data_IF_476275886610
#
_entry.id   IF_476275886610
#
_cell.length_a   1.000
_cell.length_b   1.000
_cell.length_c   1.000
_cell.angle_alpha   90.00
_cell.angle_beta   90.00
_cell.angle_gamma   90.00
#
_symmetry.space_group_name_H-M   'P 1'
#
loop_
_entity.id
_entity.type
_entity.pdbx_description
1 polymer ?
#
# COMPACT_ATOMS: atom_id res chain seq x y z
N UNK A 1 42.46 11.84 35.49
CA UNK A 1 42.05 11.83 34.21
C UNK A 1 40.83 11.00 34.09
N UNK A 2 39.74 10.85 34.29
CA UNK A 2 38.73 9.71 33.96
C UNK A 2 38.28 9.92 32.60
N UNK A 3 38.56 9.31 31.42
CA UNK A 3 37.62 9.49 30.34
C UNK A 3 36.29 8.88 30.36
N UNK A 4 35.32 9.17 30.72
CA UNK A 4 33.94 8.53 30.39
C UNK A 4 33.77 8.44 29.18
N UNK A 5 34.00 6.94 28.78
CA UNK A 5 33.05 6.52 27.23
C UNK A 5 32.28 6.75 27.11
N UNK A 6 30.73 7.95 26.82
CA UNK A 6 29.73 8.14 27.15
C UNK A 6 29.42 6.95 25.41
N UNK A 7 28.91 5.59 25.74
CA UNK A 7 28.31 4.71 24.63
C UNK A 7 27.33 4.92 24.38
N UNK A 8 27.11 6.05 23.44
CA UNK A 8 25.44 6.31 22.69
C UNK A 8 25.16 5.12 22.08
N UNK A 9 24.26 4.05 23.00
CA UNK A 9 23.61 3.21 22.24
C UNK A 9 22.91 3.99 21.26
N UNK A 10 23.28 3.83 19.55
CA UNK A 10 22.38 4.26 18.52
C UNK A 10 21.42 3.32 18.66
N UNK A 11 20.12 4.19 19.12
CA UNK A 11 18.67 3.52 18.98
C UNK A 11 18.71 2.91 17.40
N UNK A 12 18.09 1.26 17.80
CA UNK A 12 18.32 0.74 16.56
C UNK A 12 16.96 1.48 15.90
N UNK A 13 16.83 1.34 14.38
CA UNK A 13 16.27 2.20 13.34
C UNK A 13 15.37 1.06 13.84
N UNK A 14 13.72 1.75 13.62
CA UNK A 14 12.52 1.23 13.66
C UNK A 14 12.73 0.69 12.41
N UNK A 15 11.72 -0.33 11.93
CA UNK A 15 11.25 -1.09 10.86
C UNK A 15 9.63 -0.18 10.91
N UNK A 16 9.07 0.15 9.46
CA UNK A 16 8.72 1.31 9.19
C UNK A 16 7.29 0.13 7.72
N UNK A 17 6.18 -0.29 8.62
CA UNK A 17 5.01 -0.27 7.41
C UNK A 17 3.95 0.07 7.23
N UNK A 18 3.95 1.11 6.27
CA UNK A 18 2.26 1.52 5.50
C UNK A 18 1.35 0.89 4.85
N UNK A 19 0.50 0.45 5.74
CA UNK A 19 -0.31 0.25 5.02
C UNK A 19 -1.72 1.23 4.78
N UNK A 20 -1.80 1.23 3.24
CA UNK A 20 -2.69 2.06 2.78
C UNK A 20 -4.20 1.40 1.86
N UNK A 21 -4.75 1.98 2.42
CA UNK A 21 -6.57 0.79 1.76
C UNK A 21 -6.89 2.01 1.13
N UNK A 22 -7.65 1.84 -0.32
CA UNK A 22 -7.93 2.67 -1.14
C UNK A 22 -9.42 2.41 -1.12
N UNK A 23 -10.08 3.86 -1.14
CA UNK A 23 -11.70 3.93 -1.01
C UNK A 23 -12.28 3.22 0.45
N UNK A 24 -11.58 3.20 1.59
CA UNK A 24 -11.81 2.52 2.94
C UNK A 24 -12.31 4.71 3.76
N UNK A 25 -13.53 4.28 3.95
CA UNK A 25 -14.21 4.80 4.71
C UNK A 25 -14.07 5.35 6.45
N UNK A 26 -13.90 6.29 7.75
CA UNK A 26 -14.16 6.43 8.66
C UNK A 26 -14.86 4.86 9.34
N UNK A 27 -16.28 4.93 9.15
CA UNK A 27 -17.10 4.21 9.90
C UNK A 27 -16.55 2.38 9.13
N UNK A 28 -16.06 2.43 8.43
CA UNK A 28 -15.90 1.35 7.97
C UNK A 28 -15.07 0.10 9.25
N UNK A 29 -14.63 0.83 9.73
CA UNK A 29 -13.32 0.16 11.17
C UNK A 29 -14.50 0.30 12.66
N UNK A 30 -14.25 -1.16 13.13
CA UNK A 30 -14.78 -0.98 14.63
C UNK A 30 -14.36 -0.30 15.55
N UNK A 31 -13.16 0.23 15.36
CA UNK A 31 -12.70 1.92 16.33
C UNK A 31 -12.90 3.07 16.16
N UNK A 32 -13.11 3.04 14.58
CA UNK A 32 -14.43 4.15 14.35
C UNK A 32 -15.59 4.07 14.08
N UNK A 33 -16.00 3.26 15.23
CA UNK A 33 -17.78 3.06 15.62
C UNK A 33 -18.61 2.33 14.30
N UNK A 34 -18.14 1.50 13.30
CA UNK A 34 -18.57 0.30 12.67
C UNK A 34 -19.24 -0.97 14.00
N UNK A 35 -20.63 -0.82 13.58
CA UNK A 35 -21.05 -2.56 14.61
C UNK A 35 -21.31 -3.31 14.03
N UNK A 36 -21.05 -3.50 12.74
CA UNK A 36 -21.64 -4.52 11.71
C UNK A 36 -20.30 -4.89 10.87
N UNK A 37 -19.77 -4.35 10.74
CA UNK A 37 -18.27 -4.45 9.91
C UNK A 37 -17.37 -5.20 11.49
N UNK A 38 -16.47 -6.36 10.87
CA UNK A 38 -16.12 -6.64 12.07
C UNK A 38 -14.20 -6.53 11.93
N UNK A 39 -13.85 -5.88 12.64
CA UNK A 39 -11.85 -5.76 12.13
C UNK A 39 -11.52 -5.45 13.85
N UNK A 40 -11.61 -7.11 14.29
CA UNK A 40 -10.71 -7.00 15.28
C UNK A 40 -9.26 -6.85 15.70
N UNK A 41 -8.30 -7.34 14.18
CA UNK A 41 -6.90 -6.89 14.11
C UNK A 41 -6.98 -5.44 14.60
N UNK A 42 -7.19 -4.51 13.27
CA UNK A 42 -7.09 -3.45 13.58
C UNK A 42 -7.75 -2.48 14.62
N UNK A 43 -8.98 -2.70 15.02
CA UNK A 43 -9.49 -2.53 16.56
C UNK A 43 -7.76 -2.69 17.61
N UNK A 44 -7.76 -3.98 17.50
CA UNK A 44 -6.32 -4.23 18.89
C UNK A 44 -5.51 -3.17 18.34
N UNK A 45 -4.92 -3.31 17.04
CA UNK A 45 -4.26 -2.31 16.68
C UNK A 45 -4.57 -0.65 17.69
N UNK A 46 -5.72 0.20 16.80
CA UNK A 46 -6.09 1.18 17.55
C UNK A 46 -5.81 1.14 19.27
N UNK A 47 -6.15 -0.21 19.85
CA UNK A 47 -6.07 -0.24 21.33
C UNK A 47 -4.61 0.17 21.49
N UNK A 48 -3.54 -0.90 20.99
CA UNK A 48 -2.21 -1.21 21.42
C UNK A 48 -1.21 0.31 20.91
N UNK A 49 -1.95 1.53 20.12
CA UNK A 49 -1.04 2.23 19.73
C UNK A 49 -1.84 3.58 19.39
N UNK A 50 -1.61 4.40 18.27
CA UNK A 50 -2.23 6.21 18.65
C UNK A 50 -3.20 5.63 16.93
N UNK A 51 -4.74 6.00 17.61
CA UNK A 51 -5.63 6.50 17.01
C UNK A 51 -6.13 7.79 16.45
N UNK A 52 -5.76 8.30 15.64
CA UNK A 52 -5.82 9.46 14.75
C UNK A 52 -7.32 9.85 14.28
N UNK A 53 -8.15 10.96 15.37
CA UNK A 53 -9.81 11.45 14.71
C UNK A 53 -9.51 12.42 13.77
N UNK A 54 -8.77 12.98 13.06
CA UNK A 54 -8.45 13.63 12.53
C UNK A 54 -7.60 13.83 11.23
N UNK A 55 -7.18 12.50 10.56
CA UNK A 55 -6.56 12.42 9.66
C UNK A 55 -7.54 12.52 8.47
N UNK A 56 -6.59 13.38 7.45
CA UNK A 56 -7.38 13.56 6.12
C UNK A 56 -6.74 13.31 5.09
N UNK A 57 -6.78 12.81 4.20
CA UNK A 57 -5.86 11.99 2.42
C UNK A 57 -5.98 13.43 1.98
N UNK A 58 -4.64 13.70 1.63
CA UNK A 58 -4.17 14.74 0.13
C UNK A 58 -5.53 15.45 -0.99
N UNK A 59 -6.13 14.36 -0.92
CA UNK A 59 -7.20 14.55 -2.10
C UNK A 59 -8.04 13.27 -2.17
N UNK A 60 -9.01 13.78 -2.88
CA UNK A 60 -9.95 12.50 -3.11
C UNK A 60 -9.61 11.57 -3.89
N UNK A 61 -8.99 11.26 -5.11
CA UNK A 61 -8.96 10.66 -5.84
C UNK A 61 -7.03 9.61 -5.71
N UNK A 62 -7.04 8.41 -6.44
CA UNK A 62 -6.38 7.82 -6.09
C UNK A 62 -4.75 8.33 -6.10
N UNK A 63 -4.23 8.92 -7.64
CA UNK A 63 -2.97 9.33 -8.19
C UNK A 63 -2.52 10.52 -7.31
N UNK A 64 -3.46 11.64 -7.15
CA UNK A 64 -3.35 12.44 -6.40
C UNK A 64 -2.70 12.36 -4.68
N UNK A 65 -3.73 11.70 -4.26
CA UNK A 65 -3.93 10.99 -2.76
C UNK A 65 -2.02 10.28 -2.60
N UNK A 66 -1.80 9.55 -3.49
CA UNK A 66 -0.57 8.79 -3.11
C UNK A 66 0.66 9.56 -3.43
N UNK A 67 0.51 10.26 -4.41
CA UNK A 67 2.00 11.49 -4.49
C UNK A 67 1.66 12.33 -3.35
N UNK A 68 0.75 12.46 -3.00
CA UNK A 68 0.20 13.82 -1.46
C UNK A 68 1.56 13.14 -0.66
N UNK A 69 0.89 11.29 0.11
CA UNK A 69 1.46 10.66 0.80
C UNK A 69 2.86 10.33 0.60
N UNK A 70 3.38 9.96 -0.24
CA UNK A 70 4.48 9.66 -0.63
C UNK A 70 5.40 10.73 -0.79
N UNK A 71 5.60 11.82 -0.70
CA UNK A 71 5.85 13.54 -1.23
C UNK A 71 6.08 14.32 0.47
N UNK A 72 4.94 13.71 1.07
CA UNK A 72 4.61 14.98 1.66
C UNK A 72 3.95 16.34 1.49
N UNK A 73 3.98 16.50 0.15
CA UNK A 73 3.16 17.92 -0.46
C UNK A 73 2.48 18.03 -1.57
N UNK A 74 1.40 18.76 -0.44
CA UNK A 74 0.00 19.07 -1.38
C UNK A 74 0.36 18.60 -3.06
N UNK A 75 -0.62 17.42 -3.37
CA UNK A 75 -0.65 17.61 -4.99
C UNK A 75 -0.58 18.33 -5.85
N UNK A 76 -1.46 19.93 -5.48
CA UNK A 76 -1.00 20.48 -6.59
C UNK A 76 -0.01 21.53 -6.81
N UNK A 77 1.09 21.44 -5.60
CA UNK A 77 2.52 21.81 -5.92
C UNK A 77 3.45 21.31 -6.48
N UNK A 78 3.14 19.77 -6.49
CA UNK A 78 3.80 18.76 -7.57
C UNK A 78 3.28 18.25 -8.91
N UNK A 79 2.39 19.15 -9.04
CA UNK A 79 2.06 19.01 -10.76
C UNK A 79 0.71 18.27 -10.74
N UNK A 80 0.77 17.31 -9.42
CA UNK A 80 -0.15 15.56 -9.31
C UNK A 80 -1.77 15.80 -8.90
N UNK A 81 -2.68 16.67 -9.23
CA UNK A 81 -3.83 17.22 -8.57
C UNK A 81 -5.14 16.85 -9.66
N UNK A 82 -4.80 17.00 -11.15
CA UNK A 82 -5.86 17.03 -11.96
C UNK A 82 -6.96 15.90 -11.76
N UNK A 83 -5.89 14.54 -11.94
CA UNK A 83 -6.64 13.41 -12.71
C UNK A 83 -5.56 12.27 -12.09
N UNK A 84 -6.22 10.94 -12.00
CA UNK A 84 -5.66 9.94 -11.90
C UNK A 84 -4.01 9.37 -13.66
N UNK A 85 -3.32 9.07 -13.22
CA UNK A 85 -2.56 8.78 -14.20
C UNK A 85 -3.15 7.16 -14.74
N UNK A 86 -3.47 7.27 -16.21
CA UNK A 86 -4.19 6.04 -16.66
C UNK A 86 -2.86 5.82 -17.54
N UNK A 87 -3.52 3.91 -18.12
CA UNK A 87 -2.61 3.38 -18.73
C UNK A 87 -1.64 4.22 -19.99
N UNK A 88 -2.75 4.93 -20.68
CA UNK A 88 -1.90 5.48 -21.30
C UNK A 88 -1.30 6.81 -21.55
N UNK A 89 -1.27 7.25 -20.22
CA UNK A 89 -0.44 8.52 -19.67
C UNK A 89 0.84 8.45 -19.76
N UNK A 90 1.61 9.13 -20.72
CA UNK A 90 3.03 9.69 -20.35
C UNK A 90 3.35 10.29 -19.69
N UNK A 91 2.97 10.33 -18.17
CA UNK A 91 3.40 11.19 -16.84
C UNK A 91 2.87 10.18 -15.77
N UNK A 92 3.53 10.49 -14.90
CA UNK A 92 3.51 10.53 -13.34
C UNK A 92 3.89 11.03 -12.08
N UNK A 93 4.68 10.55 -11.11
CA UNK A 93 5.14 11.59 -10.04
C UNK A 93 6.05 11.68 -10.53
N UNK A 94 6.38 13.40 -10.47
CA UNK A 94 7.78 13.67 -11.15
C UNK A 94 9.17 13.26 -10.10
N UNK A 95 10.07 12.88 -11.32
CA UNK A 95 11.12 12.51 -11.18
C UNK A 95 12.40 13.12 -9.83
N UNK A 96 12.05 14.93 -9.97
CA UNK A 96 12.92 15.55 -9.29
C UNK A 96 11.85 15.23 -7.18
N UNK A 97 10.74 14.56 -7.50
CA UNK A 97 10.46 14.78 -6.47
C UNK A 97 10.77 13.98 -5.44
N UNK A 98 11.03 14.40 -4.00
CA UNK A 98 11.83 12.86 -3.20
C UNK A 98 10.70 12.28 -2.43
N UNK A 99 10.82 11.20 -2.76
CA UNK A 99 9.61 10.10 -2.49
C UNK A 99 9.71 9.94 -0.71
N UNK A 100 8.96 8.90 0.30
CA UNK A 100 9.09 8.28 1.03
C UNK A 100 10.32 7.06 0.81
N UNK A 101 10.44 6.24 -0.31
CA UNK A 101 10.66 5.26 -0.65
C UNK A 101 12.00 5.71 -0.37
N UNK A 102 12.66 7.04 -1.44
CA UNK A 102 14.46 7.49 -1.86
C UNK A 102 14.26 7.94 -0.24
N UNK A 103 14.11 8.65 0.65
CA UNK A 103 14.24 8.97 1.91
C UNK A 103 14.49 8.16 2.65
N UNK A 104 13.79 7.06 2.71
CA UNK A 104 14.06 5.58 3.62
C UNK A 104 15.09 4.55 3.11
N UNK A 105 15.49 4.99 1.50
CA UNK A 105 16.62 4.26 1.47
C UNK A 105 18.40 4.85 1.32
N UNK A 106 17.72 6.29 1.10
CA UNK A 106 19.17 7.29 1.46
C UNK A 106 19.46 7.19 3.06
N UNK A 107 18.43 6.44 4.05
CA UNK A 107 18.95 6.26 5.32
C UNK A 107 19.37 4.83 5.60
N UNK A 108 19.48 4.44 4.49
CA UNK A 108 20.03 2.86 4.54
C UNK A 108 18.96 1.65 5.14
N UNK A 109 17.43 2.20 4.64
CA UNK A 109 16.62 1.18 4.82
C UNK A 109 16.27 0.20 3.35
N UNK A 110 15.79 -0.99 3.58
CA UNK A 110 15.54 -1.96 2.72
C UNK A 110 14.00 -1.96 2.33
N UNK A 111 13.72 -1.37 1.09
CA UNK A 111 12.39 -0.28 0.75
C UNK A 111 11.55 -1.65 0.14
N UNK A 112 10.05 -1.63 0.42
CA UNK A 112 9.15 -2.24 -0.97
C UNK A 112 8.19 -1.65 -1.14
N UNK A 113 7.53 -1.93 -2.11
CA UNK A 113 5.65 -1.24 -2.73
C UNK A 113 5.63 -2.40 -2.88
N UNK A 114 4.38 -2.96 -2.01
CA UNK A 114 3.88 -4.13 -2.33
C UNK A 114 2.21 -3.89 -2.68
N UNK A 115 1.79 -3.72 -3.67
CA UNK A 115 0.20 -3.12 -4.31
C UNK A 115 0.08 -2.19 -5.25
N UNK A 116 -0.90 -1.31 -5.85
CA UNK A 116 -1.45 -0.90 -6.30
C UNK A 116 -0.31 0.65 -6.23
N UNK A 117 0.34 0.69 -7.25
CA UNK A 117 0.96 2.03 -7.51
C UNK A 117 0.07 3.37 -8.07
N UNK A 118 -0.41 3.44 -9.08
CA UNK A 118 -0.85 4.33 -9.63
C UNK A 118 -0.25 6.00 -9.85
N UNK A 119 0.86 5.78 -9.22
CA UNK A 119 1.59 7.11 -10.14
C UNK A 119 3.16 7.39 -11.06
N UNK A 120 2.30 6.11 -12.50
CA UNK A 120 2.86 6.81 -13.73
C UNK A 120 3.68 4.92 -13.90
N UNK A 121 3.30 4.93 -14.77
CA UNK A 121 3.44 3.23 -15.75
C UNK A 121 4.79 3.27 -16.66
N UNK A 122 5.42 4.05 -17.15
CA UNK A 122 6.67 4.22 -17.96
C UNK A 122 7.88 4.67 -17.16
N UNK A 123 9.15 4.44 -17.48
CA UNK A 123 10.43 5.34 -16.76
C UNK A 123 10.23 6.74 -17.19
N UNK A 124 10.56 7.70 -16.62
CA UNK A 124 11.34 7.61 -15.13
C UNK A 124 9.96 7.35 -13.66
N UNK A 125 8.44 7.07 -13.99
CA UNK A 125 7.75 7.16 -13.07
C UNK A 125 7.46 5.55 -12.15
N UNK A 126 8.62 4.55 -12.56
CA UNK A 126 8.39 3.08 -11.81
C UNK A 126 8.61 3.38 -10.20
N UNK A 127 8.22 2.30 -9.50
CA UNK A 127 8.42 2.14 -7.94
C UNK A 127 9.94 2.10 -7.56
N UNK A 128 10.50 1.55 -8.62
CA UNK A 128 12.37 1.31 -8.70
C UNK A 128 12.92 2.60 -8.78
N UNK A 129 12.59 3.79 -9.82
CA UNK A 129 13.13 4.81 -10.11
C UNK A 129 12.70 5.52 -9.39
N UNK A 130 11.50 5.38 -8.09
CA UNK A 130 11.08 6.12 -6.75
C UNK A 130 11.61 5.32 -5.39
N UNK A 131 12.91 5.16 -5.11
CA UNK A 131 13.54 4.54 -4.40
C UNK A 131 12.97 3.11 -3.62
N UNK A 132 12.13 2.19 -4.36
CA UNK A 132 11.98 0.76 -3.87
C UNK A 132 12.69 0.06 -4.29
N UNK A 133 13.65 -0.82 -3.69
CA UNK A 133 14.30 -1.59 -4.24
C UNK A 133 13.89 -3.07 -4.95
N UNK A 134 12.05 -3.01 -4.37
CA UNK A 134 11.26 -4.63 -3.91
C UNK A 134 9.95 -3.88 -4.33
N UNK A 135 9.26 -3.99 -5.64
CA UNK A 135 8.18 -3.91 -6.18
C UNK A 135 7.01 -5.37 -6.57
N UNK A 136 5.82 -5.24 -6.12
CA UNK A 136 5.33 -6.41 -6.26
C UNK A 136 3.65 -6.00 -6.28
N UNK A 137 3.02 -5.98 -7.65
CA UNK A 137 1.90 -5.34 -8.03
C UNK A 137 1.37 -4.77 -8.97
N UNK A 138 -0.12 -4.04 -8.92
CA UNK A 138 -0.61 -3.35 -10.15
C UNK A 138 -0.28 -1.99 -10.20
N UNK A 139 0.63 -1.77 -11.74
CA UNK A 139 0.68 0.08 -11.75
C UNK A 139 -0.30 0.62 -12.02
N UNK A 140 -1.89 0.24 -12.15
CA UNK A 140 -3.16 0.67 -12.13
C UNK A 140 -4.18 0.04 -11.24
N UNK A 141 -5.47 0.37 -11.82
CA UNK A 141 -6.77 -0.04 -11.56
C UNK A 141 -6.85 -1.32 -12.33
N UNK A 142 -7.61 -2.18 -11.61
CA UNK A 142 -8.72 -3.49 -12.56
C UNK A 142 -10.54 -2.64 -12.81
N UNK A 143 -10.06 -1.76 -13.16
CA UNK A 143 -11.89 -0.88 -13.50
C UNK A 143 -11.76 -0.75 -14.68
N UNK A 144 -13.04 -0.99 -15.26
CA UNK A 144 -13.15 -0.78 -17.23
C UNK A 144 -12.68 -0.16 -17.36
N UNK A 145 -12.36 1.34 -17.31
CA UNK A 145 -11.03 2.28 -18.21
C UNK A 145 -10.32 1.78 -18.00
N UNK A 146 -9.59 1.35 -16.86
CA UNK A 146 -8.13 1.25 -17.44
C UNK A 146 -8.01 -0.83 -18.19
N UNK A 147 -8.76 -1.15 -17.86
CA UNK A 147 -8.77 -2.70 -18.52
C UNK A 147 -8.68 -2.48 -20.13
N UNK A 148 -9.19 -1.73 -20.15
CA UNK A 148 -9.56 -1.45 -21.87
C UNK A 148 -8.08 -1.39 -22.91
N UNK A 149 -7.18 -1.09 -22.15
CA UNK A 149 -5.79 -0.67 -22.73
C UNK A 149 -4.80 -2.01 -22.47
N UNK A 150 -5.71 -2.93 -21.80
CA UNK A 150 -4.71 -4.18 -21.63
C UNK A 150 -5.50 -5.55 -22.50
N UNK A 151 -6.67 -5.38 -22.92
CA UNK A 151 -7.60 -6.44 -23.69
C UNK A 151 -7.00 -7.04 -24.88
N UNK A 152 -6.09 -6.54 -25.24
CA UNK A 152 -5.40 -7.30 -26.87
C UNK A 152 -3.75 -7.58 -25.85
N UNK A 153 -3.59 -7.61 -24.60
CA UNK A 153 -2.33 -8.10 -24.07
C UNK A 153 -2.94 -9.00 -23.03
N UNK A 154 -3.96 -9.70 -22.99
CA UNK A 154 -4.83 -10.44 -21.92
C UNK A 154 -4.85 -10.04 -20.95
N UNK A 155 -5.15 -8.74 -20.56
CA UNK A 155 -5.50 -8.38 -19.28
C UNK A 155 -4.45 -7.00 -18.66
N UNK A 156 -4.75 -6.69 -17.60
CA UNK A 156 -3.94 -6.11 -16.63
C UNK A 156 -2.57 -6.60 -16.31
N UNK A 157 -1.19 -6.61 -16.08
CA UNK A 157 -0.15 -7.44 -15.17
C UNK A 157 -0.35 -7.07 -14.50
N UNK A 158 -0.36 -8.07 -12.91
CA UNK A 158 0.03 -8.10 -12.32
C UNK A 158 2.14 -8.46 -12.22
N UNK A 159 2.94 -7.60 -11.62
CA UNK A 159 3.81 -7.53 -12.07
C UNK A 159 5.12 -7.69 -10.58
N UNK A 160 5.98 -8.56 -10.40
CA UNK A 160 7.28 -8.36 -9.80
C UNK A 160 8.22 -7.73 -10.44
N UNK A 161 9.29 -6.70 -9.69
CA UNK A 161 10.78 -6.59 -10.47
C UNK A 161 10.56 -6.09 -11.49
N UNK A 162 9.60 -5.43 -12.21
CA UNK A 162 9.41 -5.29 -13.70
C UNK A 162 8.95 -6.77 -14.94
N UNK A 163 9.19 -7.65 -13.97
CA UNK A 163 8.57 -9.30 -14.94
C UNK A 163 6.72 -9.12 -14.68
N UNK A 164 6.04 -9.80 -15.04
CA UNK A 164 4.84 -10.36 -14.93
C UNK A 164 4.51 -11.32 -14.86
N UNK A 165 3.90 -11.93 -13.40
CA UNK A 165 3.86 -12.81 -13.35
C UNK A 165 2.51 -13.17 -13.48
N UNK A 166 1.54 -12.17 -13.55
CA UNK A 166 0.05 -13.00 -13.59
C UNK A 166 -0.32 -12.20 -14.38
N UNK A 167 -1.44 -12.87 -15.97
CA UNK A 167 -2.23 -11.87 -16.39
C UNK A 167 -3.04 -12.62 -17.10
N UNK A 168 -4.78 -11.68 -16.79
CA UNK A 168 -4.89 -10.87 -15.68
C UNK A 168 -4.60 -11.49 -14.26
N UNK A 169 -4.33 -10.74 -13.14
CA UNK A 169 -4.70 -10.88 -11.81
C UNK A 169 -6.51 -10.99 -11.37
N UNK A 170 -6.50 -12.22 -10.55
CA UNK A 170 -8.12 -12.35 -10.20
C UNK A 170 -7.90 -11.50 -9.31
N UNK A 171 -8.82 -10.59 -8.68
CA UNK A 171 -9.21 -9.39 -7.83
C UNK A 171 -9.43 -10.17 -6.44
N UNK A 172 -10.17 -11.22 -6.70
CA UNK A 172 -10.15 -12.04 -5.26
C UNK A 172 -9.12 -12.59 -4.57
N UNK A 173 -7.84 -12.62 -5.27
CA UNK A 173 -6.84 -12.83 -4.55
C UNK A 173 -5.85 -11.89 -4.39
N UNK A 174 -5.96 -10.66 -4.54
CA UNK A 174 -4.89 -9.87 -4.55
C UNK A 174 -4.61 -9.33 -3.26
N UNK A 175 -5.80 -9.23 -2.16
CA UNK A 175 -5.55 -9.06 -0.41
C UNK A 175 -4.52 -10.01 -0.25
N UNK A 176 -4.72 -11.60 -0.29
CA UNK A 176 -3.67 -12.63 0.19
C UNK A 176 -2.31 -12.62 -0.21
N UNK A 177 -2.30 -12.09 -1.78
CA UNK A 177 -0.81 -12.55 -2.28
C UNK A 177 -0.16 -11.04 -1.91
N UNK A 178 -0.58 -10.19 -1.47
CA UNK A 178 0.21 -8.66 -1.52
C UNK A 178 0.37 -9.11 0.28
N UNK A 179 -0.28 -9.91 1.11
CA UNK A 179 -0.66 -10.17 2.39
C UNK A 179 0.88 -11.04 2.58
N UNK A 180 0.88 -12.15 1.62
CA UNK A 180 1.86 -13.19 1.34
C UNK A 180 3.19 -12.60 1.31
N UNK A 181 3.42 -11.61 -0.32
CA UNK A 181 4.18 -10.92 -0.17
C UNK A 181 5.08 -9.93 1.01
N UNK A 182 4.34 -9.30 1.44
CA UNK A 182 4.50 -8.32 2.22
C UNK A 182 5.12 -9.31 3.57
N UNK A 183 4.40 -10.75 3.82
CA UNK A 183 5.17 -11.16 5.19
C UNK A 183 6.43 -12.04 4.54
N UNK A 184 7.00 -12.62 3.45
CA UNK A 184 7.96 -12.81 2.83
C UNK A 184 9.07 -12.42 2.64
N UNK A 185 9.18 -10.71 2.55
CA UNK A 185 9.40 -9.61 2.69
C UNK A 185 10.32 -9.23 3.88
N UNK A 186 9.12 -9.23 4.99
CA UNK A 186 9.47 -8.75 6.20
C UNK A 186 10.64 -9.59 6.82
N UNK A 187 10.13 -11.58 6.36
CA UNK A 187 10.64 -12.70 7.22
C UNK A 187 12.55 -12.36 6.62
N UNK A 188 12.87 -12.18 5.37
CA UNK A 188 13.95 -11.97 4.57
C UNK A 188 14.80 -10.68 4.67
N UNK A 189 14.38 -9.40 5.54
CA UNK A 189 14.60 -8.15 6.33
C UNK A 189 14.61 -8.26 7.68
N UNK A 190 14.09 -9.58 7.85
CA UNK A 190 14.18 -9.27 9.67
C UNK A 190 15.37 -8.41 10.86
N UNK A 191 16.21 -8.97 10.10
CA UNK A 191 18.16 -8.44 11.19
C UNK A 191 18.41 -6.90 10.32
N UNK A 192 17.51 -6.32 10.09
CA UNK A 192 18.16 -4.68 8.93
C UNK A 192 16.80 -4.12 8.69
N UNK A 193 16.81 -2.24 8.86
CA UNK A 193 16.16 -1.72 9.23
C UNK A 193 14.88 -1.76 8.07
N UNK A 194 14.22 -2.03 7.71
CA UNK A 194 13.01 -2.14 6.46
C UNK A 194 12.00 -0.82 6.39
N UNK A 195 11.46 -0.44 5.16
CA UNK A 195 10.24 0.35 4.99
C UNK A 195 9.58 -0.25 3.87
N UNK A 196 8.38 -0.80 4.55
CA UNK A 196 7.52 -1.41 3.57
C UNK A 196 5.91 -0.40 3.39
N UNK A 197 5.91 0.44 1.73
CA UNK A 197 4.94 0.41 1.78
C UNK A 197 3.62 -0.72 1.28
N UNK A 198 2.55 -0.74 1.76
CA UNK A 198 1.57 -1.77 1.55
C UNK A 198 0.31 -1.41 0.94
N UNK A 199 0.47 -0.58 -0.46
CA UNK A 199 -0.52 0.24 -1.26
C UNK A 199 -2.11 -1.16 -1.47
N UNK A 200 -3.15 -1.22 -0.74
CA UNK A 200 -3.75 -2.59 -1.17
C UNK A 200 -4.74 -1.92 -2.29
N UNK A 201 -5.45 -2.45 -3.38
CA UNK A 201 -6.24 -2.60 -4.20
C UNK A 201 -7.90 -2.28 -3.93
N UNK A 202 -7.86 -3.27 -2.96
CA UNK A 202 -9.11 -2.86 -2.23
C UNK A 202 -9.46 -1.51 -1.51
N UNK A 203 -10.10 -1.10 -1.37
CA UNK A 203 -11.75 -1.42 -1.38
C UNK A 203 -12.03 -0.82 -2.62
N UNK A 204 -11.48 -0.44 -3.90
CA UNK A 204 -11.77 -0.24 -5.20
C UNK A 204 -12.23 -0.85 -5.89
N UNK A 205 -13.30 -0.53 -6.77
CA UNK A 205 -13.74 -2.05 -7.84
C UNK A 205 -12.76 -1.86 -8.62
N UNK A 206 -13.23 -3.10 -9.64
CA UNK A 206 -14.04 -4.22 -9.05
C UNK A 206 -13.84 -4.75 -7.47
N UNK A 207 -14.20 -5.10 -6.91
CA UNK A 207 -14.47 -5.63 -5.82
C UNK A 207 -13.77 -7.09 -5.87
N UNK A 208 -13.26 -7.62 -4.92
CA UNK A 208 -12.68 -8.92 -5.15
C UNK A 208 -12.16 -9.65 -3.93
N UNK A 209 -13.43 -10.94 -3.48
CA UNK A 209 -13.16 -11.11 -2.33
C UNK A 209 -13.16 -12.55 -2.27
N UNK A 210 -11.77 -13.45 -1.06
CA UNK A 210 -11.48 -14.76 -1.34
C UNK A 210 -12.86 -15.32 -0.95
N UNK A 211 -12.70 -16.91 -1.29
CA UNK A 211 -13.60 -17.56 -0.67
C UNK A 211 -13.97 -17.38 0.66
N UNK A 212 -13.22 -18.08 1.79
CA UNK A 212 -13.29 -17.60 3.06
C UNK A 212 -13.94 -16.71 3.51
N UNK A 213 -13.95 -15.46 2.40
CA UNK A 213 -14.91 -13.99 3.31
C UNK A 213 -16.11 -13.66 2.85
N UNK A 214 -16.80 -14.57 1.99
CA UNK A 214 -17.40 -14.33 0.75
C UNK A 214 -18.83 -14.92 1.83
N UNK A 215 -19.94 -13.77 1.83
CA UNK A 215 -21.12 -13.48 3.09
C UNK A 215 -20.91 -13.63 4.00
N UNK A 216 -19.41 -13.01 4.81
CA UNK A 216 -19.24 -12.75 6.12
C UNK A 216 -19.85 -11.95 6.85
N UNK A 217 -19.85 -11.16 6.29
CA UNK A 217 -20.36 -9.74 6.75
C UNK A 217 -22.19 -9.46 6.03
N UNK A 218 -22.72 -8.71 6.66
CA UNK A 218 -24.15 -8.37 6.30
C UNK A 218 -24.32 -7.15 5.16
N UNK A 219 -23.12 -6.23 4.96
CA UNK A 219 -22.63 -5.56 4.01
C UNK A 219 -22.20 -5.66 2.99
N UNK A 220 -22.48 -7.29 2.40
CA UNK A 220 -22.52 -8.02 1.06
C UNK A 220 -20.63 -8.12 0.62
N UNK A 221 -20.10 -8.00 -0.52
CA UNK A 221 -19.04 -8.06 -0.81
C UNK A 221 -18.26 -6.94 -0.49
N UNK A 222 -18.88 -5.57 0.06
CA UNK A 222 -17.50 -4.35 0.74
C UNK A 222 -17.49 -4.83 1.58
N UNK A 223 -18.26 -5.38 2.46
CA UNK A 223 -18.24 -5.44 3.84
C UNK A 223 -17.20 -7.23 4.44
N UNK A 224 -17.19 -8.19 3.50
CA UNK A 224 -16.46 -8.85 3.15
C UNK A 224 -15.44 -8.56 3.14
N UNK A 225 -14.80 -7.88 1.92
CA UNK A 225 -13.28 -7.40 1.45
C UNK A 225 -13.04 -6.80 2.96
N UNK A 226 -13.30 -5.67 3.65
CA UNK A 226 -13.04 -5.31 4.91
C UNK A 226 -12.72 -6.49 6.11
N UNK A 227 -13.30 -6.98 6.06
CA UNK A 227 -12.96 -8.33 7.22
C UNK A 227 -11.96 -9.33 6.13
N UNK A 228 -11.80 -9.58 5.59
CA UNK A 228 -10.85 -9.75 4.94
C UNK A 228 -9.23 -9.15 4.96
N UNK A 229 -9.18 -7.83 4.73
CA UNK A 229 -8.18 -6.73 4.65
C UNK A 229 -7.82 -6.91 6.19
N UNK A 230 -8.99 -6.79 7.07
CA UNK A 230 -8.71 -7.00 8.83
C UNK A 230 -7.69 -8.14 8.99
N UNK A 231 -8.19 -9.03 8.44
CA UNK A 231 -8.00 -10.41 8.59
C UNK A 231 -6.27 -10.36 8.36
N UNK A 232 -5.74 -10.19 7.27
CA UNK A 232 -4.76 -9.82 6.47
C UNK A 232 -3.83 -9.27 7.33
N UNK A 233 -4.12 -7.96 7.37
CA UNK A 233 -3.35 -7.10 8.65
C UNK A 233 -3.35 -7.89 9.82
N UNK A 234 -4.12 -8.56 10.80
CA UNK A 234 -3.47 -9.75 11.56
C UNK A 234 -2.58 -10.47 11.02
N UNK A 235 -2.33 -11.20 9.93
CA UNK A 235 -1.77 -11.92 9.52
C UNK A 235 0.02 -11.24 9.94
N UNK A 236 -0.19 -10.25 9.27
CA UNK A 236 1.76 -9.29 9.37
C UNK A 236 1.34 -9.04 10.56
N UNK A 237 1.14 -8.53 11.50
CA UNK A 237 1.03 -8.16 12.86
C UNK A 237 1.74 -9.62 13.63
N UNK A 238 1.21 -10.30 13.28
CA UNK A 238 1.39 -12.03 14.06
C UNK A 238 2.77 -12.60 13.48
N UNK A 239 3.38 -11.83 12.12
CA UNK A 239 4.73 -12.27 11.65
C UNK A 239 5.79 -11.10 12.16
N UNK A 240 5.28 -9.83 12.98
CA UNK A 240 6.26 -8.94 13.56
C UNK A 240 6.20 -9.35 15.11
N UNK A 241 5.76 -9.97 15.97
CA UNK A 241 6.07 -10.67 17.31
C UNK A 241 6.75 -11.98 17.09
#
# INVERSE_FOLDING_TARGET
FCFLLATSSASAKPNIIFIFIDDQGYYDLGCYGATEIKTPQIDQMATEGIRFTDYYAAAPICSPSRAGLLTGCYPRRIGNHIWVHRADSKSGIHPDEITLGEMFKEEGYKTACIGKWHLGFEEPFLPKNQGFDHYFGLLHNLDPVEIVYFEDKGGVPLIRNGEVVKRPPDPAELTEVYTDEAIEFIRNHKDEPFFLYLPHTMLHVPLGVSKPFQGTSQWGEYGDAIQELDHNVGRIFNTLK
#
